data_IF_141749333782
#
_entry.id   IF_141749333782
#
_cell.length_a   1.000
_cell.length_b   1.000
_cell.length_c   1.000
_cell.angle_alpha   90.00
_cell.angle_beta   90.00
_cell.angle_gamma   90.00
#
_symmetry.space_group_name_H-M   'P 1'
#
loop_
_entity.id
_entity.type
_entity.pdbx_description
1 polymer ?
#
# COMPACT_ATOMS: atom_id res chain seq x y z
N UNK A 1 -4.34 23.54 -38.62
CA UNK A 1 -6.01 23.24 -38.94
C UNK A 1 -6.51 22.28 -39.61
N UNK A 2 -7.09 21.46 -38.28
CA UNK A 2 -7.63 20.25 -38.61
C UNK A 2 -8.61 19.73 -37.38
N UNK A 3 -9.64 19.84 -37.40
CA UNK A 3 -10.23 19.35 -36.22
C UNK A 3 -11.61 18.25 -36.42
N UNK A 4 -11.29 18.02 -35.24
CA UNK A 4 -13.30 17.07 -34.94
C UNK A 4 -12.58 15.63 -35.56
N UNK A 5 -12.50 14.56 -34.29
CA UNK A 5 -13.29 13.33 -34.63
C UNK A 5 -13.58 13.26 -33.07
N UNK A 6 -14.78 13.27 -32.60
CA UNK A 6 -15.69 12.94 -31.19
C UNK A 6 -15.61 11.76 -31.29
N UNK A 7 -14.96 11.26 -30.29
CA UNK A 7 -15.37 9.73 -29.77
C UNK A 7 -15.99 9.64 -28.20
N UNK A 8 -16.95 9.72 -27.79
CA UNK A 8 -17.54 9.46 -26.65
C UNK A 8 -18.08 8.41 -26.54
N UNK A 9 -17.22 7.13 -26.00
CA UNK A 9 -17.80 6.19 -25.85
C UNK A 9 -17.16 5.51 -24.36
N UNK A 10 -17.58 5.76 -22.88
CA UNK A 10 -18.52 4.95 -22.51
C UNK A 10 -17.73 3.72 -20.58
N UNK A 11 -17.81 4.50 -19.98
CA UNK A 11 -17.81 3.62 -18.77
C UNK A 11 -18.25 2.41 -19.04
N UNK A 12 -17.43 1.46 -18.36
CA UNK A 12 -17.52 0.18 -17.43
C UNK A 12 -16.47 -0.59 -17.53
N UNK A 13 -16.22 -0.89 -16.05
CA UNK A 13 -16.33 -2.13 -15.50
C UNK A 13 -14.60 -3.27 -15.32
N UNK A 14 -14.52 -2.81 -14.25
CA UNK A 14 -13.91 -3.66 -13.40
C UNK A 14 -13.94 -4.89 -14.31
N UNK A 15 -12.46 -5.62 -15.14
CA UNK A 15 -12.17 -6.98 -14.93
C UNK A 15 -11.32 -7.09 -14.17
N UNK A 16 -12.05 -7.80 -12.96
CA UNK A 16 -11.29 -8.94 -11.82
C UNK A 16 -10.12 -10.15 -12.86
N UNK A 17 -9.03 -9.95 -12.79
CA UNK A 17 -7.89 -10.87 -13.36
C UNK A 17 -7.92 -12.44 -11.68
N UNK A 18 -9.00 -13.30 -12.50
CA UNK A 18 -8.70 -14.05 -12.71
C UNK A 18 -7.48 -14.86 -12.23
N UNK A 19 -7.07 -15.68 -11.01
CA UNK A 19 -6.19 -15.60 -10.38
C UNK A 19 -6.22 -17.53 -10.50
N UNK A 20 -5.63 -18.41 -11.14
CA UNK A 20 -5.47 -19.42 -11.66
C UNK A 20 -5.54 -20.47 -10.11
N UNK A 21 -6.68 -21.11 -9.70
CA UNK A 21 -5.91 -21.72 -8.43
C UNK A 21 -6.53 -23.18 -9.51
N UNK A 22 -5.47 -23.84 -9.12
CA UNK A 22 -5.35 -25.48 -8.97
C UNK A 22 -5.57 -26.45 -8.11
N UNK A 23 -6.46 -27.26 -9.24
CA UNK A 23 -7.11 -28.69 -8.80
C UNK A 23 -7.37 -29.08 -7.30
N UNK A 24 -8.48 -28.64 -7.18
CA UNK A 24 -9.16 -29.98 -5.70
C UNK A 24 -10.00 -30.53 -5.91
N UNK A 25 -9.62 -32.63 -6.43
CA UNK A 25 -10.22 -33.31 -6.99
C UNK A 25 -11.71 -33.36 -5.87
N UNK A 26 -12.93 -33.78 -6.68
CA UNK A 26 -14.31 -33.76 -6.12
C UNK A 26 -14.54 -35.40 -6.01
N UNK A 27 -14.85 -35.74 -4.70
CA UNK A 27 -15.47 -36.90 -5.02
C UNK A 27 -16.98 -36.79 -5.09
N UNK A 28 -17.62 -37.23 -5.98
CA UNK A 28 -19.27 -37.08 -6.85
C UNK A 28 -19.83 -38.67 -6.22
N UNK A 29 -20.34 -38.28 -4.71
CA UNK A 29 -21.09 -39.64 -4.51
C UNK A 29 -22.30 -39.64 -4.53
N UNK A 30 -22.64 -40.73 -5.30
CA UNK A 30 -23.96 -41.11 -5.77
C UNK A 30 -24.81 -41.70 -4.71
N UNK A 31 -26.14 -40.82 -4.21
CA UNK A 31 -26.83 -41.64 -3.20
C UNK A 31 -27.31 -42.96 -3.98
N UNK A 32 -27.34 -43.65 -3.23
CA UNK A 32 -28.20 -44.97 -3.92
C UNK A 32 -28.63 -45.65 -2.36
N UNK A 33 -29.96 -45.15 -2.17
CA UNK A 33 -30.69 -46.27 -0.83
C UNK A 33 -30.38 -45.44 0.74
N UNK A 34 -31.38 -44.98 1.20
CA UNK A 34 -31.99 -45.23 2.28
C UNK A 34 -31.56 -46.04 3.33
N UNK A 35 -31.63 -45.17 4.71
CA UNK A 35 -31.83 -45.28 6.14
C UNK A 35 -30.51 -44.75 6.72
N UNK A 36 -30.24 -43.96 7.32
CA UNK A 36 -29.45 -44.39 8.56
C UNK A 36 -29.86 -42.69 9.39
N UNK A 37 -30.58 -42.80 10.58
CA UNK A 37 -30.89 -42.00 11.23
C UNK A 37 -30.16 -40.96 11.98
N UNK A 38 -30.27 -39.68 12.23
CA UNK A 38 -30.15 -38.79 13.41
C UNK A 38 -28.87 -39.03 13.88
N UNK A 39 -27.98 -38.05 14.05
CA UNK A 39 -27.25 -37.08 15.41
C UNK A 39 -27.24 -35.68 14.40
N UNK A 40 -27.53 -34.96 15.17
CA UNK A 40 -27.02 -33.19 15.00
C UNK A 40 -25.53 -33.97 15.75
N UNK A 41 -24.82 -33.44 14.92
CA UNK A 41 -23.45 -32.75 15.24
C UNK A 41 -23.34 -31.56 14.10
N UNK A 42 -23.76 -30.13 14.51
CA UNK A 42 -23.73 -29.36 15.38
C UNK A 42 -21.96 -28.58 14.98
N UNK A 43 -22.67 -27.30 14.25
CA UNK A 43 -21.42 -26.36 14.22
C UNK A 43 -19.99 -26.75 13.22
N UNK A 44 -20.39 -26.30 12.32
CA UNK A 44 -18.12 -25.63 11.38
C UNK A 44 -19.04 -25.24 9.84
N UNK A 45 -20.37 -23.93 10.27
CA UNK A 45 -19.97 -23.10 9.27
C UNK A 45 -19.37 -21.55 9.74
N UNK A 46 -18.52 -20.95 9.30
CA UNK A 46 -18.23 -19.91 9.31
C UNK A 46 -16.84 -19.76 10.08
N UNK A 47 -15.95 -20.21 9.75
CA UNK A 47 -14.18 -19.31 10.05
C UNK A 47 -13.51 -19.34 8.40
N UNK A 48 -14.55 -18.66 8.06
CA UNK A 48 -13.49 -18.00 6.34
C UNK A 48 -13.87 -16.96 6.10
N UNK A 49 -12.66 -16.73 7.47
CA UNK A 49 -12.36 -15.03 7.24
C UNK A 49 -11.30 -14.84 6.18
N UNK A 50 -11.92 -14.56 5.24
CA UNK A 50 -11.68 -13.56 4.07
C UNK A 50 -11.09 -12.53 4.01
N UNK A 51 -9.85 -12.31 5.20
CA UNK A 51 -8.92 -11.12 5.04
C UNK A 51 -8.64 -10.54 4.05
N UNK A 52 -9.98 -9.22 3.58
CA UNK A 52 -9.61 -8.64 2.42
C UNK A 52 -8.28 -7.39 2.83
N UNK A 53 -7.03 -8.01 2.26
CA UNK A 53 -6.31 -6.94 2.55
C UNK A 53 -6.80 -5.57 2.32
N UNK A 54 -7.06 -4.89 3.23
CA UNK A 54 -7.14 -3.23 3.10
C UNK A 54 -6.14 -2.56 3.18
N UNK A 55 -5.58 -2.19 1.98
CA UNK A 55 -4.42 -1.57 1.64
C UNK A 55 -4.74 -0.42 1.85
N UNK A 56 -3.96 0.35 2.87
CA UNK A 56 -4.39 2.10 3.45
C UNK A 56 -3.67 2.87 3.20
N UNK A 57 -3.25 3.77 2.05
CA UNK A 57 -3.46 4.60 1.54
C UNK A 57 -2.58 5.41 2.60
N UNK A 58 -1.37 6.00 2.87
CA UNK A 58 -1.25 7.07 4.07
C UNK A 58 -0.44 8.65 3.08
N UNK A 59 -0.67 9.69 3.38
CA UNK A 59 0.05 10.25 2.61
C UNK A 59 1.04 11.19 3.45
N UNK A 60 2.33 11.31 3.13
CA UNK A 60 3.85 12.00 3.78
C UNK A 60 3.51 13.36 3.48
N UNK A 61 3.82 13.77 4.25
CA UNK A 61 4.06 15.31 4.11
C UNK A 61 5.90 16.13 4.50
N UNK A 62 6.17 17.13 4.07
CA UNK A 62 7.60 17.42 4.06
C UNK A 62 7.18 18.13 5.41
N UNK A 63 8.79 17.66 6.33
CA UNK A 63 8.88 18.21 7.51
C UNK A 63 8.68 20.29 7.78
N UNK A 64 8.47 20.37 9.22
CA UNK A 64 8.63 22.00 9.35
C UNK A 64 9.46 22.22 9.26
N UNK A 65 9.76 23.89 8.47
CA UNK A 65 11.18 24.18 8.28
C UNK A 65 11.21 25.24 9.48
N UNK A 66 12.79 25.58 9.40
CA UNK A 66 13.22 26.60 10.34
C UNK A 66 12.62 28.29 9.39
N UNK A 67 11.77 28.99 10.94
CA UNK A 67 10.94 30.21 10.03
C UNK A 67 11.67 31.55 8.83
N UNK A 68 13.08 31.40 8.61
CA UNK A 68 13.47 31.90 7.74
C UNK A 68 13.47 31.24 6.05
N UNK A 69 13.65 30.32 6.15
CA UNK A 69 12.94 28.86 4.78
C UNK A 69 11.66 28.81 4.50
N UNK A 70 11.38 29.48 3.46
CA UNK A 70 9.60 28.79 2.88
C UNK A 70 9.81 27.77 1.98
N UNK A 71 10.79 27.47 1.38
CA UNK A 71 10.52 26.63 -0.03
C UNK A 71 12.23 25.72 0.39
N UNK A 72 12.11 24.63 0.01
CA UNK A 72 13.41 23.53 -0.62
C UNK A 72 13.36 22.42 -1.72
N UNK A 73 13.98 22.03 -2.20
CA UNK A 73 14.42 21.33 -3.54
C UNK A 73 14.51 20.42 -2.95
N UNK A 74 13.65 18.98 -3.47
CA UNK A 74 13.34 17.95 -2.87
C UNK A 74 14.16 16.44 -3.55
N UNK A 75 15.40 15.75 -3.04
CA UNK A 75 16.27 14.54 -3.75
C UNK A 75 15.87 13.14 -3.35
N UNK A 76 15.14 12.59 -4.15
CA UNK A 76 15.03 10.92 -3.62
C UNK A 76 16.14 9.97 -3.64
N UNK A 77 16.16 9.63 -2.44
CA UNK A 77 17.08 8.57 -2.21
C UNK A 77 16.85 6.89 -2.63
N UNK A 78 15.01 6.90 -2.50
CA UNK A 78 14.25 5.74 -2.70
C UNK A 78 13.55 6.09 -4.09
N UNK A 79 13.76 4.90 -5.03
CA UNK A 79 12.69 4.77 -6.21
C UNK A 79 11.12 4.43 -5.88
N UNK A 80 10.40 4.65 -6.50
CA UNK A 80 8.97 4.42 -6.80
C UNK A 80 8.99 3.00 -6.36
N UNK A 81 8.11 1.83 -5.20
CA UNK A 81 7.95 0.63 -5.47
C UNK A 81 8.68 -0.50 -4.22
N UNK A 82 9.73 0.89 -3.78
CA UNK A 82 10.47 0.28 -2.68
C UNK A 82 10.22 0.02 -1.22
N UNK A 83 10.34 -1.20 -0.57
CA UNK A 83 9.76 -1.10 0.47
C UNK A 83 10.35 -0.14 1.85
N UNK A 84 9.86 0.43 2.39
CA UNK A 84 10.19 1.43 3.82
C UNK A 84 9.88 1.15 5.28
N UNK A 85 10.97 0.96 6.04
CA UNK A 85 10.32 0.89 7.63
C UNK A 85 9.86 2.04 8.14
N UNK A 86 9.31 2.30 9.56
CA UNK A 86 8.89 2.98 10.29
C UNK A 86 10.81 3.77 10.08
N UNK A 87 10.60 5.22 10.23
CA UNK A 87 11.68 6.36 10.88
C UNK A 87 13.09 5.98 9.55
N UNK A 88 12.78 5.32 8.39
CA UNK A 88 13.56 5.14 7.45
C UNK A 88 13.58 6.72 6.27
N UNK A 89 14.59 6.93 6.11
CA UNK A 89 14.97 8.17 5.13
C UNK A 89 14.13 7.77 3.78
N UNK A 90 13.32 8.39 3.09
CA UNK A 90 12.57 8.03 1.98
C UNK A 90 13.76 9.28 0.92
N UNK A 91 13.57 10.39 0.84
CA UNK A 91 14.32 11.56 0.20
C UNK A 91 14.83 12.82 1.00
N UNK A 92 15.65 13.43 0.83
CA UNK A 92 15.97 14.49 1.58
C UNK A 92 15.92 16.20 0.84
N UNK A 93 15.28 17.19 1.23
CA UNK A 93 15.01 18.27 1.36
C UNK A 93 16.39 19.28 1.42
N UNK A 94 16.63 19.32 0.17
CA UNK A 94 18.12 20.37 0.51
C UNK A 94 17.51 22.05 0.36
N UNK A 95 17.99 23.00 1.02
CA UNK A 95 18.04 24.51 0.97
C UNK A 95 18.64 24.95 1.26
N UNK A 96 18.87 26.24 1.24
CA UNK A 96 19.92 27.28 0.97
C UNK A 96 20.78 26.78 2.15
N UNK A 97 20.94 26.39 3.83
CA UNK A 97 21.19 26.27 4.94
C UNK A 97 21.55 25.35 5.18
N UNK A 98 20.47 24.44 5.32
CA UNK A 98 20.65 22.98 5.58
C UNK A 98 19.78 22.01 4.94
N UNK A 99 20.19 20.58 4.80
CA UNK A 99 19.46 19.49 4.41
C UNK A 99 18.75 18.90 5.04
N UNK A 100 17.71 18.30 4.79
CA UNK A 100 16.50 18.07 5.97
C UNK A 100 16.19 16.49 5.65
N UNK A 101 16.40 15.46 6.44
CA UNK A 101 16.00 14.34 6.07
C UNK A 101 14.36 14.23 5.69
N UNK A 102 13.33 13.47 4.96
CA UNK A 102 12.33 13.03 4.83
C UNK A 102 12.41 12.07 5.56
N UNK A 103 11.37 11.60 6.50
CA UNK A 103 11.66 10.18 7.45
C UNK A 103 10.14 9.38 7.03
N UNK A 104 9.61 8.50 6.83
CA UNK A 104 8.52 7.76 6.42
C UNK A 104 7.86 7.40 8.44
N UNK A 105 7.10 7.95 8.15
CA UNK A 105 6.38 7.40 9.70
C UNK A 105 5.58 6.12 9.86
N UNK A 106 5.38 5.71 8.55
CA UNK A 106 4.52 4.12 8.65
C UNK A 106 5.79 3.05 8.08
N UNK A 107 5.17 1.66 7.98
CA UNK A 107 6.01 0.61 7.76
C UNK A 107 5.33 0.23 6.20
N UNK A 108 5.65 0.35 5.08
CA UNK A 108 4.66 0.29 3.80
C UNK A 108 5.64 -0.02 2.69
N UNK A 109 4.84 0.19 1.19
CA UNK A 109 5.63 0.39 -0.17
C UNK A 109 5.37 1.80 -0.92
N UNK A 110 6.57 2.37 -1.41
CA UNK A 110 6.06 3.98 -2.04
C UNK A 110 5.11 3.89 -3.02
N UNK A 111 4.31 4.09 -3.51
CA UNK A 111 3.37 4.09 -4.40
C UNK A 111 3.54 4.92 -5.66
N UNK A 112 3.79 6.14 -5.45
CA UNK A 112 3.83 7.35 -6.36
C UNK A 112 4.52 8.73 -5.27
N UNK A 113 5.44 9.23 -6.34
CA UNK A 113 5.75 10.42 -5.95
C UNK A 113 4.88 12.22 -6.12
N UNK A 114 3.93 12.44 -5.59
CA UNK A 114 3.53 13.65 -6.34
C UNK A 114 4.45 14.70 -6.87
N UNK A 115 5.58 14.80 -6.56
CA UNK A 115 6.79 15.78 -7.13
C UNK A 115 7.71 15.08 -7.41
N UNK A 116 8.65 15.57 -8.66
CA UNK A 116 9.85 15.58 -9.32
C UNK A 116 10.72 15.54 -8.52
N UNK A 117 11.87 14.76 -8.82
CA UNK A 117 13.27 15.61 -8.53
C UNK A 117 13.53 16.69 -8.57
N UNK A 118 14.53 17.32 -7.90
CA UNK A 118 14.70 18.61 -7.84
C UNK A 118 13.61 20.11 -7.78
N UNK A 119 12.51 19.60 -7.75
CA UNK A 119 11.30 20.60 -7.55
C UNK A 119 11.20 20.97 -6.02
N UNK A 120 10.46 22.24 -6.19
CA UNK A 120 9.91 23.25 -4.76
C UNK A 120 8.95 22.33 -4.05
N UNK A 121 9.34 22.52 -3.02
CA UNK A 121 8.35 22.10 -1.96
C UNK A 121 7.98 22.87 -1.29
N UNK A 122 6.60 23.04 -0.18
CA UNK A 122 6.63 24.21 0.97
C UNK A 122 6.30 23.27 2.23
N UNK A 123 6.54 23.94 3.37
CA UNK A 123 6.49 23.33 4.22
C UNK A 123 4.99 22.21 4.61
N UNK A 124 4.81 21.21 5.07
CA UNK A 124 3.46 20.67 5.03
C UNK A 124 2.65 20.11 3.58
N UNK A 125 3.61 19.91 2.99
CA UNK A 125 3.21 20.13 1.67
C UNK A 125 3.24 18.48 1.53
N UNK A 126 2.08 17.49 0.60
CA UNK A 126 2.07 16.26 0.40
C UNK A 126 3.15 16.16 -0.59
N UNK A 127 4.08 14.80 -0.43
CA UNK A 127 5.13 14.63 -1.00
C UNK A 127 5.32 13.41 -2.01
N UNK A 128 4.57 12.32 -1.29
CA UNK A 128 4.06 10.75 -1.67
C UNK A 128 3.02 10.52 -0.78
N UNK A 129 2.72 9.00 -1.49
CA UNK A 129 1.86 8.53 -1.04
C UNK A 129 2.46 6.69 -1.11
N UNK A 130 2.36 6.82 0.67
CA UNK A 130 2.50 4.83 0.90
C UNK A 130 1.11 3.97 1.00
N UNK A 131 1.49 3.16 0.31
CA UNK A 131 0.69 1.93 1.10
C UNK A 131 1.11 1.80 2.33
N UNK A 132 0.41 1.60 3.12
CA UNK A 132 1.27 1.36 4.91
C UNK A 132 0.60 -0.20 4.95
N UNK A 133 1.61 -1.14 5.31
CA UNK A 133 1.40 -2.57 5.53
C UNK A 133 1.87 -2.62 6.99
N UNK A 134 0.68 -3.15 7.71
CA UNK A 134 1.46 -3.34 9.31
C UNK A 134 2.05 -4.81 9.15
N UNK A 135 3.21 -4.60 8.83
CA UNK A 135 4.45 -5.76 9.36
C UNK A 135 4.76 -5.38 11.19
N UNK A 136 4.08 -5.86 11.82
CA UNK A 136 4.22 -6.28 13.17
C UNK A 136 5.48 -7.11 12.97
N UNK A 137 6.46 -6.70 12.41
CA UNK A 137 7.99 -7.17 13.04
C UNK A 137 8.42 -6.75 14.79
N UNK A 138 7.98 -6.69 15.90
CA UNK A 138 8.57 -6.64 16.81
C UNK A 138 9.27 -7.74 17.37
N UNK A 139 10.99 -7.68 16.75
CA UNK A 139 11.64 -8.74 17.38
C UNK A 139 13.17 -7.81 17.26
N UNK A 140 13.72 -8.19 18.02
CA UNK A 140 15.89 -8.32 18.35
C UNK A 140 16.38 -6.83 18.42
N UNK A 141 16.75 -6.75 19.61
CA UNK A 141 17.87 -7.27 20.67
C UNK A 141 18.25 -6.34 21.19
N UNK A 142 17.85 -6.95 22.77
CA UNK A 142 18.25 -6.16 24.00
C UNK A 142 19.99 -6.87 23.99
N UNK A 143 21.36 -6.58 23.80
CA UNK A 143 22.19 -7.13 24.17
C UNK A 143 22.41 -7.28 26.11
N UNK A 144 22.15 -8.73 26.04
CA UNK A 144 22.98 -9.19 27.23
C UNK A 144 24.45 -9.18 28.10
N UNK A 145 24.79 -7.98 28.84
CA UNK A 145 25.90 -7.58 29.02
C UNK A 145 25.88 -7.96 30.75
#
# INVERSE_FOLDING_TARGET
KMISALSKNALRKFSSSTVKSSNISTPTLKCRNQLIRLHCLDYSLNHFSTSRILNKIESVKAPNFPESITEGDIRWSKPIGSAVKIDEIIGEIETDKTSIPVVSPFNGTVKEFLVADGAKVTKGQIVCNIDQHDNVVEAESIPSK
#
